data_IF_572742938052
#
_entry.id   IF_572742938052
#
_cell.length_a   1.000
_cell.length_b   1.000
_cell.length_c   1.000
_cell.angle_alpha   90.00
_cell.angle_beta   90.00
_cell.angle_gamma   90.00
#
_symmetry.space_group_name_H-M   'P 1'
#
loop_
_entity.id
_entity.type
_entity.pdbx_description
1 polymer ?
#
# COMPACT_ATOMS: atom_id res chain seq x y z
N UNK A 1 33.15 38.30 44.28
CA UNK A 1 32.80 39.28 45.75
C UNK A 1 30.98 39.60 45.55
N UNK A 2 30.41 39.29 45.68
CA UNK A 2 29.78 39.58 46.78
C UNK A 2 28.40 40.93 46.76
N UNK A 3 27.15 40.52 46.19
CA UNK A 3 26.01 41.65 46.64
C UNK A 3 26.25 41.87 48.17
N UNK A 4 25.52 42.86 48.31
CA UNK A 4 23.92 42.60 48.75
C UNK A 4 23.18 44.14 48.57
N UNK A 5 22.07 44.22 49.27
CA UNK A 5 20.62 44.08 49.86
C UNK A 5 19.65 45.27 50.10
N UNK A 6 18.48 44.57 50.13
CA UNK A 6 17.95 45.44 50.94
C UNK A 6 16.22 45.39 50.69
N UNK A 7 15.99 44.91 52.14
CA UNK A 7 14.56 44.64 52.38
C UNK A 7 13.23 45.56 52.73
N UNK A 8 11.92 45.17 53.46
CA UNK A 8 11.09 46.21 53.84
C UNK A 8 10.35 47.05 52.84
N UNK A 9 9.02 46.94 53.09
CA UNK A 9 7.79 46.53 54.26
C UNK A 9 6.53 46.93 54.42
N UNK A 10 5.59 46.17 54.20
CA UNK A 10 4.23 46.58 55.01
C UNK A 10 3.85 48.05 54.79
N UNK A 11 2.40 48.11 55.19
CA UNK A 11 1.21 47.23 54.96
C UNK A 11 -0.01 48.65 54.59
N UNK A 12 -1.74 47.46 54.88
CA UNK A 12 -2.60 48.72 54.77
C UNK A 12 -3.15 49.97 53.60
N UNK A 13 -4.34 49.52 52.74
CA UNK A 13 -5.79 48.60 53.70
C UNK A 13 -6.76 49.39 52.93
N UNK A 14 -7.62 48.36 52.41
CA UNK A 14 -9.20 48.30 52.18
C UNK A 14 -10.24 49.08 51.15
N UNK A 15 -10.49 48.24 50.00
CA UNK A 15 -11.74 48.08 49.22
C UNK A 15 -12.21 49.17 48.67
N UNK A 16 -13.66 48.50 48.07
CA UNK A 16 -13.83 47.79 46.65
C UNK A 16 -14.92 48.62 45.78
N UNK A 17 -14.91 47.79 44.68
CA UNK A 17 -15.61 48.57 43.05
C UNK A 17 -16.01 47.89 42.32
N UNK A 18 -16.40 46.83 41.68
CA UNK A 18 -17.60 46.62 39.95
C UNK A 18 -16.33 46.68 38.78
N UNK A 19 -17.37 45.24 38.57
CA UNK A 19 -17.12 45.30 36.48
C UNK A 19 -16.74 44.73 35.89
N UNK A 20 -17.61 43.27 36.43
CA UNK A 20 -18.13 42.59 34.67
C UNK A 20 -17.17 41.24 34.14
N UNK A 21 -17.14 40.25 33.88
CA UNK A 21 -16.75 39.24 33.76
C UNK A 21 -16.17 39.30 31.84
N UNK A 22 -14.72 38.51 32.05
CA UNK A 22 -14.60 38.02 30.63
C UNK A 22 -14.59 36.52 31.04
N UNK A 23 -14.64 36.05 29.55
CA UNK A 23 -15.01 34.33 29.54
C UNK A 23 -13.73 33.70 29.33
N UNK A 24 -13.63 32.67 30.29
CA UNK A 24 -12.51 31.53 30.48
C UNK A 24 -13.35 30.38 29.52
N UNK A 25 -12.26 30.16 28.86
CA UNK A 25 -12.29 28.89 27.44
C UNK A 25 -12.01 27.72 28.28
N UNK A 26 -12.44 26.20 27.96
CA UNK A 26 -12.37 25.34 29.15
C UNK A 26 -11.02 24.58 28.53
N UNK A 27 -10.23 24.92 29.14
CA UNK A 27 -8.78 24.36 29.51
C UNK A 27 -8.00 24.27 30.33
N UNK A 28 -8.47 24.38 31.99
CA UNK A 28 -8.30 24.01 32.92
C UNK A 28 -8.90 23.09 34.13
N UNK A 29 -9.63 22.29 33.02
CA UNK A 29 -10.31 20.76 33.87
C UNK A 29 -9.85 19.70 33.10
N UNK A 30 -8.60 19.24 33.23
CA UNK A 30 -8.30 17.48 33.20
C UNK A 30 -6.70 17.69 33.74
N UNK A 31 -6.19 18.07 34.43
CA UNK A 31 -4.83 18.25 35.54
C UNK A 31 -5.23 17.46 36.98
N UNK A 32 -5.45 16.48 36.86
CA UNK A 32 -4.78 15.43 38.06
C UNK A 32 -5.74 13.99 38.22
N UNK A 33 -5.14 12.83 37.65
CA UNK A 33 -5.42 12.02 37.98
C UNK A 33 -4.84 10.92 36.96
N UNK A 34 -3.63 10.48 36.63
CA UNK A 34 -3.29 8.94 36.84
C UNK A 34 -1.80 9.03 37.28
N UNK A 35 -1.55 8.77 38.20
CA UNK A 35 0.15 8.51 38.81
C UNK A 35 0.00 6.82 38.67
N UNK A 36 0.57 5.96 38.38
CA UNK A 36 0.78 4.89 38.84
C UNK A 36 0.70 3.38 37.99
N UNK A 37 1.92 3.59 36.93
CA UNK A 37 1.94 2.43 36.02
C UNK A 37 3.35 2.27 36.26
N UNK A 38 4.14 1.50 37.13
CA UNK A 38 5.21 1.09 37.63
C UNK A 38 5.97 0.78 36.56
N UNK A 39 7.45 0.91 36.29
CA UNK A 39 8.04 -0.06 35.39
C UNK A 39 8.46 -1.66 35.13
N UNK A 40 8.01 -2.16 36.00
CA UNK A 40 8.02 -3.65 36.40
C UNK A 40 6.07 -3.81 35.54
N UNK A 41 5.46 -3.45 35.54
CA UNK A 41 4.00 -3.26 34.54
C UNK A 41 4.17 -3.63 33.35
N UNK A 42 4.94 -2.51 32.55
CA UNK A 42 4.94 -2.47 31.48
C UNK A 42 6.08 -3.56 30.84
N UNK A 43 7.24 -3.82 31.64
CA UNK A 43 8.04 -4.95 31.80
C UNK A 43 7.37 -6.36 31.45
N UNK A 44 6.41 -6.49 32.55
CA UNK A 44 5.59 -7.51 32.54
C UNK A 44 4.24 -7.90 31.91
N UNK A 45 3.76 -6.76 30.90
CA UNK A 45 3.31 -6.99 29.37
C UNK A 45 4.31 -7.09 27.96
N UNK A 46 5.49 -6.58 28.77
CA UNK A 46 5.98 -6.94 27.02
C UNK A 46 6.58 -8.18 27.49
N UNK A 47 7.09 -8.99 28.70
CA UNK A 47 7.39 -10.22 28.81
C UNK A 47 6.09 -11.24 28.09
N UNK A 48 4.62 -10.80 28.49
CA UNK A 48 3.67 -11.33 28.48
C UNK A 48 3.49 -11.31 27.00
N UNK A 49 3.65 -10.30 25.85
CA UNK A 49 3.60 -10.27 24.49
C UNK A 49 4.48 -11.40 23.98
N UNK A 50 5.87 -11.14 24.49
CA UNK A 50 6.70 -12.29 23.84
C UNK A 50 6.39 -13.42 24.28
N UNK A 51 5.65 -14.26 25.29
CA UNK A 51 5.39 -15.59 25.77
C UNK A 51 4.31 -15.62 24.66
N UNK A 52 3.74 -15.22 24.30
CA UNK A 52 2.31 -15.08 23.28
C UNK A 52 2.79 -14.92 21.92
N UNK A 53 4.10 -14.63 21.42
CA UNK A 53 5.08 -14.88 20.18
C UNK A 53 5.84 -15.98 20.23
N UNK A 54 6.59 -16.27 21.22
CA UNK A 54 7.04 -17.78 21.33
C UNK A 54 6.22 -19.03 20.89
N UNK A 55 5.02 -18.94 21.85
CA UNK A 55 3.73 -19.95 21.78
C UNK A 55 3.61 -20.08 20.23
N UNK A 56 3.27 -19.12 19.71
CA UNK A 56 2.76 -18.94 18.00
C UNK A 56 3.60 -19.45 17.27
N UNK A 57 4.62 -19.08 17.58
CA UNK A 57 6.28 -20.00 17.41
C UNK A 57 6.13 -21.26 17.15
N UNK A 58 5.95 -21.73 18.53
CA UNK A 58 6.44 -23.76 18.67
C UNK A 58 4.92 -24.39 18.08
N UNK A 59 3.50 -23.43 17.94
CA UNK A 59 2.62 -23.63 17.54
C UNK A 59 3.15 -24.00 15.90
N UNK A 60 3.59 -23.05 14.91
CA UNK A 60 3.74 -23.01 13.84
C UNK A 60 5.07 -23.90 13.34
N UNK A 61 5.85 -24.03 14.40
CA UNK A 61 7.15 -24.99 13.86
C UNK A 61 6.70 -26.47 14.37
N UNK A 62 5.82 -26.69 14.93
CA UNK A 62 4.80 -28.05 15.04
C UNK A 62 3.99 -28.46 14.36
N UNK A 63 3.02 -27.34 13.46
CA UNK A 63 2.58 -27.46 11.95
C UNK A 63 3.57 -27.84 10.96
N UNK A 64 4.49 -27.44 11.08
CA UNK A 64 5.71 -27.45 9.91
C UNK A 64 6.01 -28.88 10.10
N UNK A 65 6.97 -29.09 10.88
CA UNK A 65 7.19 -30.73 11.40
C UNK A 65 5.99 -31.39 10.99
N UNK A 66 4.94 -31.50 11.26
CA UNK A 66 3.48 -32.20 11.24
C UNK A 66 3.00 -32.78 9.01
N UNK A 67 3.47 -31.27 8.94
CA UNK A 67 3.62 -31.39 7.59
C UNK A 67 4.46 -31.92 6.90
N UNK A 68 5.95 -32.28 6.84
CA UNK A 68 6.90 -32.64 6.96
C UNK A 68 7.28 -34.59 6.91
N UNK A 69 6.22 -34.89 7.90
CA UNK A 69 5.72 -35.93 8.38
C UNK A 69 4.92 -36.81 7.62
N UNK A 70 4.01 -35.80 7.02
CA UNK A 70 2.62 -36.60 6.11
C UNK A 70 3.21 -36.56 4.68
N UNK A 71 4.28 -35.35 4.09
CA UNK A 71 5.16 -35.52 2.95
C UNK A 71 5.98 -37.04 2.61
N UNK A 72 6.38 -37.10 3.99
CA UNK A 72 7.10 -38.55 4.07
C UNK A 72 6.68 -39.98 3.99
N UNK A 73 5.19 -39.72 4.15
CA UNK A 73 4.45 -41.27 3.85
C UNK A 73 3.88 -41.69 2.63
N UNK A 74 3.91 -40.27 1.76
CA UNK A 74 2.99 -40.51 0.39
C UNK A 74 4.38 -40.86 -0.56
N UNK A 75 5.16 -41.52 -0.63
CA UNK A 75 6.03 -41.40 -2.17
C UNK A 75 6.45 -43.29 -2.27
N UNK A 76 5.68 -43.33 -3.59
CA UNK A 76 5.55 -44.53 -3.98
C UNK A 76 7.42 -45.37 -4.12
N UNK A 77 6.98 -47.03 -4.01
CA UNK A 77 8.31 -47.70 -4.13
C UNK A 77 8.66 -48.28 -5.55
N UNK A 78 9.68 -48.27 -6.15
CA UNK A 78 10.38 -48.88 -7.04
C UNK A 78 11.61 -49.35 -7.39
N UNK A 79 12.59 -50.11 -7.60
CA UNK A 79 13.35 -51.25 -6.52
C UNK A 79 14.93 -51.07 -6.90
N UNK A 80 15.16 -51.77 -6.66
CA UNK A 80 16.89 -52.27 -6.41
C UNK A 80 17.14 -52.52 -7.47
N UNK A 81 18.51 -52.34 -7.93
CA UNK A 81 19.47 -53.16 -8.81
C UNK A 81 20.67 -53.14 -8.51
N UNK A 82 21.34 -54.16 -8.06
CA UNK A 82 22.75 -54.22 -7.84
C UNK A 82 23.74 -53.73 -8.98
N UNK A 83 24.69 -53.06 -8.83
CA UNK A 83 25.92 -52.78 -9.56
C UNK A 83 26.77 -52.79 -8.83
N UNK A 84 28.29 -53.30 -8.68
CA UNK A 84 29.41 -53.20 -7.84
C UNK A 84 30.42 -52.51 -8.60
N UNK A 85 31.31 -51.64 -8.13
CA UNK A 85 32.24 -50.71 -9.02
C UNK A 85 33.42 -51.64 -8.62
N UNK A 86 34.32 -52.37 -9.70
CA UNK A 86 35.89 -52.63 -10.22
C UNK A 86 36.16 -51.39 -10.89
N UNK A 87 37.51 -51.32 -10.23
CA UNK A 87 38.55 -50.09 -10.52
C UNK A 87 39.59 -51.16 -11.44
N UNK A 88 39.92 -50.09 -12.75
CA UNK A 88 41.55 -49.82 -12.18
C UNK A 88 42.16 -48.64 -12.43
N UNK A 89 43.50 -47.81 -11.54
CA UNK A 89 43.98 -47.28 -12.17
C UNK A 89 44.80 -46.97 -13.53
N UNK A 90 45.31 -46.47 -14.12
CA UNK A 90 46.76 -46.18 -14.65
C UNK A 90 46.83 -44.74 -15.15
N UNK A 91 48.18 -44.02 -14.43
CA UNK A 91 48.82 -42.82 -15.17
C UNK A 91 49.14 -42.61 -16.44
N UNK A 92 48.72 -41.27 -17.04
CA UNK A 92 50.45 -40.41 -17.16
C UNK A 92 49.85 -39.25 -18.27
N UNK A 93 50.46 -38.14 -18.42
CA UNK A 93 50.11 -36.97 -18.78
C UNK A 93 50.64 -36.50 -19.74
N UNK A 94 51.21 -35.28 -20.37
CA UNK A 94 50.37 -34.26 -21.07
C UNK A 94 50.65 -34.07 -22.54
N UNK A 95 50.08 -33.24 -23.51
CA UNK A 95 50.11 -32.81 -24.57
C UNK A 95 49.34 -31.54 -25.17
N UNK A 96 49.69 -30.30 -25.30
CA UNK A 96 49.42 -29.29 -25.97
C UNK A 96 48.98 -29.49 -27.57
N UNK A 97 47.85 -29.18 -27.42
CA UNK A 97 48.27 -28.16 -29.17
C UNK A 97 46.31 -27.80 -29.51
N UNK A 98 45.74 -26.26 -29.18
CA UNK A 98 45.31 -25.66 -30.37
C UNK A 98 46.12 -24.99 -31.25
N UNK A 99 46.10 -24.41 -32.40
CA UNK A 99 44.33 -24.38 -32.77
C UNK A 99 43.89 -24.76 -34.12
N UNK A 100 42.46 -24.48 -34.75
CA UNK A 100 41.91 -24.04 -35.82
C UNK A 100 40.69 -24.20 -36.09
N UNK A 101 39.55 -23.72 -35.86
CA UNK A 101 39.12 -22.68 -36.94
C UNK A 101 38.89 -23.48 -38.65
N UNK A 102 37.44 -23.62 -38.38
CA UNK A 102 37.02 -23.32 -40.32
C UNK A 102 35.64 -23.23 -40.24
N UNK A 103 35.17 -22.38 -41.46
CA UNK A 103 34.22 -21.46 -41.73
C UNK A 103 33.30 -22.53 -42.64
N UNK A 104 32.00 -23.05 -42.87
CA UNK A 104 31.11 -23.10 -44.13
C UNK A 104 29.90 -22.78 -43.50
N UNK A 105 29.47 -22.02 -45.02
CA UNK A 105 27.93 -22.27 -44.88
C UNK A 105 26.94 -23.72 -45.87
N UNK A 106 25.40 -23.28 -45.48
CA UNK A 106 24.72 -23.77 -46.25
C UNK A 106 23.66 -24.45 -45.40
N UNK A 107 22.46 -23.95 -46.26
CA UNK A 107 21.39 -23.97 -46.74
C UNK A 107 20.26 -24.47 -45.40
N UNK A 108 19.04 -23.86 -45.69
CA UNK A 108 17.08 -23.62 -45.99
C UNK A 108 16.71 -24.82 -45.42
N UNK A 109 15.87 -25.19 -44.40
CA UNK A 109 14.47 -25.46 -44.71
C UNK A 109 13.49 -25.01 -43.83
N UNK A 110 12.19 -23.74 -44.65
CA UNK A 110 11.33 -23.80 -43.92
C UNK A 110 9.83 -24.79 -43.49
N UNK A 111 9.35 -24.72 -42.35
CA UNK A 111 8.08 -24.93 -42.49
C UNK A 111 7.36 -24.32 -41.51
N UNK A 112 6.19 -23.58 -42.01
CA UNK A 112 5.01 -22.83 -41.65
C UNK A 112 4.27 -23.70 -41.81
N UNK A 113 2.90 -23.32 -41.01
CA UNK A 113 2.04 -24.23 -41.53
C UNK A 113 0.92 -22.71 -41.45
N UNK A 114 -0.21 -22.11 -42.42
CA UNK A 114 -0.81 -21.38 -42.74
C UNK A 114 -2.29 -21.71 -42.85
N UNK A 115 -2.97 -21.61 -41.96
CA UNK A 115 -4.56 -21.07 -41.82
C UNK A 115 -5.31 -21.76 -43.24
N UNK A 116 -7.03 -22.48 -42.36
CA UNK A 116 -7.90 -21.43 -42.85
C UNK A 116 -8.85 -22.08 -42.24
N UNK A 117 -10.56 -21.02 -42.46
CA UNK A 117 -11.42 -21.01 -41.52
C UNK A 117 -12.68 -21.82 -42.50
N UNK A 118 -13.78 -22.39 -41.92
CA UNK A 118 -14.88 -22.43 -42.39
C UNK A 118 -15.99 -21.91 -41.47
N UNK A 119 -17.55 -21.51 -41.90
CA UNK A 119 -18.61 -20.89 -41.62
C UNK A 119 -19.70 -21.73 -41.06
N UNK A 120 -20.31 -21.20 -40.72
CA UNK A 120 -21.63 -21.81 -40.54
C UNK A 120 -22.77 -22.56 -41.42
N UNK A 121 -23.69 -23.18 -41.36
CA UNK A 121 -25.15 -22.68 -40.74
C UNK A 121 -26.24 -23.29 -39.95
N UNK A 122 -27.21 -22.23 -40.04
CA UNK A 122 -28.24 -22.23 -38.84
C UNK A 122 -29.19 -23.52 -38.97
N UNK A 123 -30.51 -23.88 -38.50
CA UNK A 123 -31.59 -24.43 -38.08
C UNK A 123 -31.46 -24.32 -36.55
N UNK A 124 -32.59 -23.62 -36.00
CA UNK A 124 -33.66 -24.09 -34.86
C UNK A 124 -35.10 -23.97 -35.33
N UNK A 125 -36.28 -24.37 -34.97
CA UNK A 125 -36.31 -24.34 -33.64
C UNK A 125 -37.21 -25.29 -32.85
N UNK A 126 -37.89 -26.32 -31.84
CA UNK A 126 -38.78 -26.71 -31.57
C UNK A 126 -39.11 -26.75 -29.97
N UNK A 127 -40.06 -26.08 -29.67
CA UNK A 127 -40.69 -25.77 -28.21
C UNK A 127 -41.11 -26.82 -27.47
N UNK A 128 -40.84 -26.42 -25.89
CA UNK A 128 -41.87 -26.73 -24.50
C UNK A 128 -42.43 -26.08 -23.86
N UNK A 129 -43.45 -26.43 -23.44
CA UNK A 129 -44.62 -25.77 -22.72
C UNK A 129 -44.34 -25.57 -20.98
N UNK A 130 -44.84 -24.40 -20.76
CA UNK A 130 -45.34 -23.88 -19.26
C UNK A 130 -46.85 -23.98 -19.12
N UNK A 131 -47.46 -24.18 -18.32
CA UNK A 131 -49.30 -24.05 -18.59
C UNK A 131 -49.68 -22.41 -17.57
N UNK A 132 -51.09 -22.47 -17.85
CA UNK A 132 -51.61 -21.28 -17.98
C UNK A 132 -52.59 -21.37 -16.41
N UNK A 133 -52.99 -20.07 -15.83
CA UNK A 133 -54.32 -20.27 -15.15
C UNK A 133 -55.60 -18.99 -16.05
N UNK A 134 -56.68 -19.56 -15.08
CA UNK A 134 -58.04 -19.18 -15.80
C UNK A 134 -58.66 -18.00 -15.53
N UNK A 135 -59.88 -17.69 -16.28
CA UNK A 135 -60.48 -16.01 -16.74
C UNK A 135 -61.96 -16.37 -16.00
N UNK A 136 -61.97 -15.36 -15.65
CA UNK A 136 -63.82 -14.82 -15.04
C UNK A 136 -63.69 -13.24 -14.65
N UNK A 137 -64.79 -12.34 -14.46
CA UNK A 137 -65.86 -12.42 -15.12
C UNK A 137 -66.25 -10.77 -15.64
N UNK A 138 -67.08 -10.91 -16.43
CA UNK A 138 -67.31 -9.35 -16.72
C UNK A 138 -69.11 -9.15 -16.15
N UNK A 139 -68.74 -7.44 -15.58
CA UNK A 139 -70.08 -7.14 -15.40
C UNK A 139 -70.63 -5.51 -16.80
N UNK A 140 -71.78 -5.39 -16.86
CA UNK A 140 -72.24 -4.90 -18.10
C UNK A 140 -72.71 -3.59 -17.46
N UNK A 141 -72.63 -2.01 -18.31
CA UNK A 141 -73.71 -1.10 -18.17
C UNK A 141 -74.51 -0.44 -19.09
N UNK A 142 -75.60 0.05 -18.87
CA UNK A 142 -76.66 -0.03 -19.85
C UNK A 142 -76.97 1.45 -20.88
N UNK A 143 -77.70 1.13 -21.40
CA UNK A 143 -78.03 2.15 -22.89
C UNK A 143 -78.87 2.96 -22.52
N UNK A 144 -78.68 3.85 -24.19
CA UNK A 144 -79.59 4.93 -24.54
C UNK A 144 -80.06 6.06 -24.07
N UNK A 145 -80.30 7.59 -24.54
CA UNK A 145 -80.80 7.37 -25.93
C UNK A 145 -79.95 8.40 -27.37
N UNK A 146 -80.37 8.06 -28.33
CA UNK A 146 -79.52 9.30 -29.57
C UNK A 146 -80.35 10.54 -29.87
N UNK A 147 -79.54 11.61 -30.37
CA UNK A 147 -80.01 12.86 -31.54
C UNK A 147 -78.95 13.50 -31.68
N UNK A 148 -79.70 13.79 -33.07
CA UNK A 148 -78.61 14.73 -34.07
C UNK A 148 -77.36 14.92 -34.31
N UNK A 149 -76.88 13.75 -35.43
CA UNK A 149 -75.41 13.96 -35.78
C UNK A 149 -75.90 14.66 -37.13
N UNK A 150 -76.02 16.04 -37.47
CA UNK A 150 -75.83 16.84 -38.73
C UNK A 150 -75.28 17.88 -38.64
N UNK A 151 -74.71 18.30 -37.63
CA UNK A 151 -73.59 19.41 -37.43
C UNK A 151 -72.13 19.85 -37.48
N UNK A 152 -71.62 18.22 -37.00
CA UNK A 152 -70.54 18.21 -36.67
C UNK A 152 -69.54 17.33 -37.49
N UNK A 153 -69.80 17.59 -38.93
CA UNK A 153 -68.98 16.91 -39.92
C UNK A 153 -68.27 18.23 -40.33
N UNK A 154 -69.19 19.07 -40.35
CA UNK A 154 -68.51 20.32 -41.18
C UNK A 154 -67.44 21.09 -40.67
N UNK A 155 -67.87 20.87 -39.36
CA UNK A 155 -66.50 21.52 -38.26
C UNK A 155 -64.84 20.48 -38.43
N UNK A 156 -65.07 19.58 -38.13
CA UNK A 156 -64.05 18.71 -38.10
C UNK A 156 -63.19 18.64 -39.40
N UNK A 157 -64.12 19.42 -40.87
CA UNK A 157 -62.87 18.96 -41.71
C UNK A 157 -62.40 20.96 -41.84
N UNK A 158 -62.82 21.54 -41.60
CA UNK A 158 -62.39 22.69 -41.73
C UNK A 158 -60.92 22.78 -40.25
N UNK A 159 -61.47 21.88 -38.89
CA UNK A 159 -60.17 21.89 -38.08
C UNK A 159 -59.12 21.46 -38.40
N UNK A 160 -59.32 19.87 -39.40
CA UNK A 160 -58.19 19.08 -39.64
C UNK A 160 -57.42 19.69 -40.96
N UNK A 161 -58.21 20.64 -41.56
CA UNK A 161 -57.39 21.48 -42.84
C UNK A 161 -56.74 22.83 -42.22
N UNK A 162 -56.93 23.33 -40.80
CA UNK A 162 -56.42 24.22 -40.02
C UNK A 162 -55.15 23.25 -39.37
N UNK A 163 -55.08 22.30 -38.91
CA UNK A 163 -54.25 21.48 -38.48
C UNK A 163 -52.92 20.86 -39.35
N UNK A 164 -53.21 20.48 -40.39
CA UNK A 164 -52.90 20.58 -41.86
C UNK A 164 -51.91 21.44 -42.09
N UNK A 165 -52.49 22.95 -42.02
CA UNK A 165 -51.50 24.16 -42.50
C UNK A 165 -50.88 24.38 -41.13
N UNK A 166 -51.14 24.62 -40.03
CA UNK A 166 -50.06 24.93 -39.31
C UNK A 166 -49.01 23.75 -38.74
N UNK A 167 -49.39 22.55 -38.95
CA UNK A 167 -48.50 21.08 -39.31
C UNK A 167 -47.20 21.90 -40.44
N UNK A 168 -47.95 22.73 -41.28
CA UNK A 168 -46.86 22.50 -42.33
C UNK A 168 -46.37 23.83 -42.62
N UNK A 169 -46.56 24.82 -41.58
CA UNK A 169 -46.21 26.36 -41.48
C UNK A 169 -44.89 25.95 -40.45
N UNK A 170 -45.61 25.16 -39.29
CA UNK A 170 -44.55 24.57 -37.94
C UNK A 170 -43.62 24.33 -38.66
N UNK A 171 -43.51 23.37 -40.01
CA UNK A 171 -42.65 22.55 -40.43
C UNK A 171 -42.14 23.49 -41.40
N UNK A 172 -42.27 24.56 -41.83
CA UNK A 172 -41.17 25.46 -42.75
C UNK A 172 -40.41 26.24 -41.91
N UNK A 173 -40.83 26.90 -40.36
CA UNK A 173 -40.29 27.75 -39.53
C UNK A 173 -39.27 26.56 -38.45
N UNK A 174 -39.70 25.69 -37.93
CA UNK A 174 -38.58 24.73 -37.95
C UNK A 174 -37.29 24.46 -38.70
N UNK A 175 -36.93 25.61 -38.98
CA UNK A 175 -35.30 25.45 -39.36
C UNK A 175 -35.02 24.07 -38.78
N UNK A 176 -34.62 22.88 -39.85
CA UNK A 176 -33.75 21.91 -39.00
C UNK A 176 -32.78 22.58 -38.50
N UNK A 177 -32.31 21.87 -37.41
CA UNK A 177 -31.30 22.03 -36.70
C UNK A 177 -30.14 21.75 -37.99
N UNK A 178 -28.83 22.46 -38.12
CA UNK A 178 -28.31 22.27 -39.01
C UNK A 178 -27.64 20.78 -38.72
N UNK A 179 -27.92 19.91 -39.56
CA UNK A 179 -27.13 18.58 -39.17
C UNK A 179 -26.18 19.00 -39.23
N UNK A 180 -25.25 18.35 -38.18
CA UNK A 180 -23.69 18.36 -37.95
C UNK A 180 -23.16 17.78 -39.38
N UNK A 181 -22.85 19.18 -40.03
CA UNK A 181 -22.22 18.81 -41.28
C UNK A 181 -21.04 17.66 -41.17
N UNK A 182 -20.94 16.64 -41.71
CA UNK A 182 -19.68 15.75 -41.43
C UNK A 182 -18.59 16.11 -41.52
N UNK A 183 -18.18 17.27 -41.54
CA UNK A 183 -16.75 18.10 -41.53
C UNK A 183 -16.86 18.94 -40.53
N UNK A 184 -17.64 19.54 -39.90
CA UNK A 184 -17.40 19.63 -38.22
C UNK A 184 -16.51 18.69 -37.70
N UNK A 185 -15.26 18.48 -37.62
CA UNK A 185 -14.35 17.23 -37.18
C UNK A 185 -15.02 17.83 -35.51
N UNK A 186 -15.78 16.72 -34.75
CA UNK A 186 -15.91 16.27 -33.38
C UNK A 186 -14.05 16.72 -33.15
N UNK A 187 -13.77 18.36 -32.84
CA UNK A 187 -12.78 18.44 -31.94
C UNK A 187 -13.26 17.57 -30.53
N UNK A 188 -12.58 16.99 -30.23
CA UNK A 188 -12.61 16.44 -28.82
C UNK A 188 -11.80 16.92 -28.20
N UNK A 189 -12.33 17.59 -27.30
CA UNK A 189 -11.60 18.20 -26.48
C UNK A 189 -10.40 17.20 -25.88
N UNK A 190 -8.74 18.29 -25.94
CA UNK A 190 -7.62 17.04 -25.90
C UNK A 190 -7.75 16.39 -24.82
N UNK A 191 -7.95 14.84 -25.17
CA UNK A 191 -7.89 14.15 -23.57
C UNK A 191 -6.88 14.39 -23.07
N UNK A 192 -7.11 14.46 -21.66
CA UNK A 192 -5.94 15.00 -20.49
C UNK A 192 -4.79 13.83 -20.70
N UNK A 193 -3.82 14.32 -21.00
CA UNK A 193 -2.61 13.36 -21.60
C UNK A 193 -2.22 12.55 -20.16
N UNK A 194 -1.95 11.76 -20.27
CA UNK A 194 -1.84 10.41 -19.06
C UNK A 194 -0.31 11.03 -18.27
N UNK A 195 -0.41 11.41 -17.31
CA UNK A 195 0.68 12.08 -16.23
C UNK A 195 1.16 10.74 -15.57
N UNK A 196 1.87 10.07 -15.93
CA UNK A 196 2.95 9.11 -14.85
C UNK A 196 4.19 9.37 -14.21
N UNK A 197 4.29 10.10 -12.68
CA UNK A 197 4.94 10.24 -12.52
C UNK A 197 6.19 9.42 -12.04
N UNK A 198 7.80 9.63 -12.17
CA UNK A 198 8.78 9.03 -12.19
C UNK A 198 8.90 8.36 -10.71
N UNK A 199 7.85 8.80 -9.51
CA UNK A 199 7.54 8.02 -7.76
C UNK A 199 8.34 6.29 -8.30
N UNK A 200 8.92 6.16 -7.50
CA UNK A 200 9.42 4.64 -7.67
C UNK A 200 8.04 3.94 -6.70
N UNK A 201 7.89 2.56 -6.98
CA UNK A 201 7.48 1.81 -6.48
C UNK A 201 7.72 0.47 -5.89
N UNK A 202 8.12 0.46 -5.14
CA UNK A 202 9.55 -0.35 -4.45
C UNK A 202 8.68 -1.50 -3.35
N UNK A 203 9.21 -2.54 -3.42
CA UNK A 203 9.06 -3.67 -2.20
C UNK A 203 9.71 -3.85 -1.45
N UNK A 204 9.33 -3.67 -0.40
CA UNK A 204 9.54 -4.06 1.26
C UNK A 204 9.34 -5.51 1.28
N UNK A 205 11.30 -6.08 1.34
CA UNK A 205 11.48 -7.25 2.48
C UNK A 205 10.48 -7.97 3.29
N UNK A 206 9.70 -7.23 4.48
CA UNK A 206 9.28 -7.32 4.94
C UNK A 206 7.72 -7.88 4.39
N UNK A 207 7.33 -7.78 3.18
CA UNK A 207 6.11 -8.09 2.55
C UNK A 207 5.97 -9.14 2.27
N UNK A 208 7.47 -10.00 2.21
CA UNK A 208 7.68 -11.82 1.69
C UNK A 208 7.41 -12.57 3.06
N UNK A 209 7.91 -11.87 4.09
CA UNK A 209 8.02 -12.91 5.48
C UNK A 209 7.01 -13.79 5.56
N UNK A 210 7.18 -14.94 5.85
CA UNK A 210 8.67 -15.55 6.22
C UNK A 210 9.34 -15.94 5.27
N UNK A 211 9.41 -15.80 4.12
CA UNK A 211 10.55 -15.85 3.37
C UNK A 211 11.56 -15.18 3.31
N UNK A 212 12.70 -15.42 2.70
CA UNK A 212 13.64 -15.03 2.81
C UNK A 212 14.08 -13.74 1.94
N UNK A 213 14.92 -13.24 2.17
CA UNK A 213 15.76 -11.45 1.25
C UNK A 213 15.68 -11.72 -0.08
N UNK A 214 16.28 -12.86 -0.25
CA UNK A 214 16.67 -13.23 -1.67
C UNK A 214 15.31 -13.42 -2.19
N UNK A 215 14.06 -14.06 -1.78
CA UNK A 215 12.67 -13.82 -2.59
C UNK A 215 12.20 -12.57 -2.67
N UNK A 216 12.56 -11.46 -2.03
CA UNK A 216 11.70 -10.45 -2.17
C UNK A 216 12.69 -10.13 -3.32
N UNK A 217 13.55 -10.26 -3.88
CA UNK A 217 14.63 -9.59 -4.86
C UNK A 217 14.03 -10.06 -6.21
N UNK A 218 13.79 -11.62 -6.00
CA UNK A 218 13.33 -12.60 -6.93
C UNK A 218 11.80 -11.98 -7.36
N UNK A 219 11.16 -12.35 -6.51
CA UNK A 219 10.08 -11.40 -6.38
C UNK A 219 9.41 -9.90 -7.34
N UNK A 220 10.36 -9.10 -6.92
CA UNK A 220 10.63 -7.75 -7.25
C UNK A 220 10.84 -7.56 -8.78
N UNK A 221 12.00 -8.32 -8.83
CA UNK A 221 12.58 -8.59 -10.24
C UNK A 221 11.63 -9.49 -11.61
N UNK A 222 10.74 -10.03 -10.90
CA UNK A 222 9.69 -10.70 -11.41
C UNK A 222 7.97 -10.29 -11.77
N UNK A 223 8.06 -9.49 -10.58
CA UNK A 223 6.78 -8.57 -11.09
C UNK A 223 6.90 -7.00 -11.76
N UNK A 224 7.92 -6.96 -11.25
CA UNK A 224 8.73 -5.34 -12.08
C UNK A 224 8.33 -4.13 -11.56
N UNK A 225 8.70 -4.57 -9.91
CA UNK A 225 9.08 -3.56 -8.88
C UNK A 225 10.10 -2.68 -9.07
N UNK A 226 10.25 -1.28 -8.76
CA UNK A 226 11.36 -0.45 -9.52
C UNK A 226 12.50 -0.69 -8.63
N UNK A 227 12.53 -1.14 -7.68
CA UNK A 227 13.40 -1.64 -6.50
C UNK A 227 12.91 -2.10 -5.41
N UNK A 228 14.20 -2.47 -3.94
CA UNK A 228 13.72 -3.19 -2.96
C UNK A 228 13.98 -2.31 -1.83
N UNK A 229 13.27 -2.38 -0.80
CA UNK A 229 13.30 -1.74 0.69
C UNK A 229 14.01 -2.87 1.20
N UNK A 230 15.04 -2.97 2.05
CA UNK A 230 15.76 -3.94 2.85
C UNK A 230 15.01 -3.25 4.10
N UNK A 231 14.10 -4.54 4.75
CA UNK A 231 13.92 -4.56 6.02
C UNK A 231 14.91 -5.75 6.87
N UNK A 232 15.78 -4.92 7.35
CA UNK A 232 17.02 -5.38 8.20
C UNK A 232 16.42 -6.17 9.62
N UNK A 233 16.57 -7.08 9.81
CA UNK A 233 16.03 -7.97 10.57
C UNK A 233 16.54 -9.33 10.50
N UNK A 234 16.12 -10.74 10.96
CA UNK A 234 16.55 -11.95 11.43
C UNK A 234 17.33 -12.93 10.67
N UNK A 235 17.00 -12.11 9.25
CA UNK A 235 17.91 -13.08 8.24
C UNK A 235 19.21 -12.36 8.17
N UNK A 236 20.04 -13.29 8.36
CA UNK A 236 21.79 -12.83 8.00
C UNK A 236 21.86 -12.20 6.55
N UNK A 237 21.16 -12.50 5.45
CA UNK A 237 21.46 -11.77 4.58
C UNK A 237 20.93 -10.43 4.80
N UNK A 238 19.85 -10.41 5.13
CA UNK A 238 19.83 -8.87 5.59
C UNK A 238 20.40 -7.84 6.30
N UNK A 239 21.26 -8.22 6.74
CA UNK A 239 22.17 -7.61 7.48
C UNK A 239 23.93 -7.58 6.79
N UNK A 240 23.83 -8.51 5.97
CA UNK A 240 25.54 -8.43 5.21
C UNK A 240 25.04 -7.53 3.95
N UNK A 241 25.85 -6.78 3.69
CA UNK A 241 26.33 -5.40 2.82
C UNK A 241 26.17 -5.67 1.07
N UNK A 242 27.54 -6.94 1.41
CA UNK A 242 28.06 -7.58 0.12
C UNK A 242 26.68 -8.92 -0.28
N UNK A 243 26.28 -9.49 0.00
CA UNK A 243 25.13 -10.09 0.43
C UNK A 243 23.87 -9.61 -0.66
N UNK A 244 23.56 -8.63 0.26
CA UNK A 244 22.64 -7.51 -0.39
C UNK A 244 22.97 -7.07 -1.87
N UNK A 245 24.31 -6.74 -1.93
CA UNK A 245 24.82 -6.12 -3.55
C UNK A 245 24.60 -7.27 -4.23
N UNK A 246 25.19 -8.05 -4.02
CA UNK A 246 25.42 -9.39 -5.01
C UNK A 246 23.98 -9.84 -5.25
N UNK A 247 23.04 -9.96 -4.73
CA UNK A 247 21.16 -9.82 -4.60
C UNK A 247 20.66 -8.90 -5.54
N UNK A 248 21.16 -7.65 -5.28
CA UNK A 248 20.76 -6.48 -6.12
C UNK A 248 21.46 -6.45 -7.45
N UNK A 249 22.53 -7.12 -7.58
CA UNK A 249 22.91 -7.32 -8.32
C UNK A 249 22.86 -8.25 -9.56
N UNK A 250 22.33 -9.03 -9.08
CA UNK A 250 21.81 -10.61 -9.44
C UNK A 250 20.46 -10.59 -10.08
N UNK A 251 19.44 -9.72 -9.50
CA UNK A 251 18.05 -9.39 -10.13
C UNK A 251 17.91 -8.57 -11.04
N UNK A 252 19.04 -7.66 -11.04
CA UNK A 252 19.05 -5.87 -11.32
C UNK A 252 18.28 -4.99 -10.51
N UNK A 253 17.71 -5.36 -9.42
CA UNK A 253 17.01 -4.52 -8.43
C UNK A 253 17.28 -3.69 -7.62
N UNK A 254 17.15 -2.19 -8.10
CA UNK A 254 18.11 -1.36 -6.89
C UNK A 254 17.66 -1.26 -5.35
N UNK A 255 18.68 -1.28 -4.43
CA UNK A 255 17.57 -0.96 -3.09
C UNK A 255 17.99 0.62 -2.65
N UNK A 256 16.62 0.60 -2.67
CA UNK A 256 16.32 2.25 -2.56
C UNK A 256 16.02 2.78 -1.69
N UNK A 257 15.97 1.83 -0.35
CA UNK A 257 15.51 2.06 1.15
C UNK A 257 16.44 1.02 1.87
N UNK A 258 16.80 1.58 3.56
CA UNK A 258 16.73 0.12 4.01
C UNK A 258 16.37 0.92 5.67
N UNK A 259 15.34 0.21 5.88
CA UNK A 259 14.60 -0.32 7.16
C UNK A 259 15.27 -0.55 7.91
N UNK A 260 15.44 0.27 9.38
CA UNK A 260 16.85 0.20 10.34
C UNK A 260 16.14 -0.82 11.06
N UNK A 261 16.97 -1.24 12.25
CA UNK A 261 16.10 -2.93 13.04
C UNK A 261 16.21 -2.43 14.40
N UNK A 262 15.04 -1.45 14.42
CA UNK A 262 14.79 -0.97 15.64
C UNK A 262 13.33 -1.46 16.42
N UNK A 263 12.48 -2.68 15.63
CA UNK A 263 11.83 -3.46 16.08
C UNK A 263 12.00 -4.35 17.71
N UNK A 264 11.02 -4.55 18.19
CA UNK A 264 11.16 -5.53 19.58
C UNK A 264 11.76 -6.78 19.45
N UNK A 265 11.70 -7.38 18.61
CA UNK A 265 12.07 -8.65 17.83
C UNK A 265 13.98 -8.83 16.93
N UNK A 266 14.41 -7.38 16.81
CA UNK A 266 15.77 -7.06 16.11
C UNK A 266 16.16 -5.85 17.01
N UNK A 267 15.66 -5.99 18.61
CA UNK A 267 16.97 -5.33 19.40
C UNK A 267 18.54 -5.79 19.91
N UNK A 268 18.86 -7.27 18.97
CA UNK A 268 20.50 -7.71 19.28
C UNK A 268 20.96 -7.74 17.79
N UNK A 269 20.46 -7.48 16.50
CA UNK A 269 20.22 -7.18 15.21
C UNK A 269 21.36 -6.29 14.87
N UNK A 270 22.81 -6.49 14.57
CA UNK A 270 23.88 -6.12 14.91
C UNK A 270 24.61 -5.47 16.18
N UNK A 271 23.77 -4.71 16.68
CA UNK A 271 24.31 -4.63 18.17
C UNK A 271 23.09 -4.14 19.19
N UNK A 272 23.40 -3.93 20.39
CA UNK A 272 22.28 -3.66 20.94
C UNK A 272 21.94 -2.10 21.69
N UNK A 273 23.10 -1.55 21.19
CA UNK A 273 22.98 0.24 21.02
C UNK A 273 22.29 1.42 20.10
N UNK A 274 21.08 1.38 19.89
CA UNK A 274 20.13 2.11 19.09
C UNK A 274 21.17 3.15 18.31
N UNK A 275 22.04 3.74 18.52
CA UNK A 275 23.02 5.26 18.31
C UNK A 275 23.99 4.23 16.91
N UNK A 276 24.28 2.85 17.42
CA UNK A 276 25.39 2.47 16.60
C UNK A 276 24.38 1.73 15.26
N UNK A 277 23.29 1.07 15.74
CA UNK A 277 22.78 0.58 14.46
C UNK A 277 22.13 1.87 13.50
N UNK A 278 21.85 3.26 13.59
CA UNK A 278 21.22 3.78 12.90
C UNK A 278 23.29 3.97 12.21
N UNK A 279 23.36 4.50 12.68
CA UNK A 279 25.45 4.81 11.96
C UNK A 279 25.50 3.75 11.11
N UNK A 280 24.90 2.12 11.21
CA UNK A 280 25.51 1.19 10.41
C UNK A 280 24.16 1.03 9.52
N UNK A 281 22.91 1.51 9.93
CA UNK A 281 21.91 1.59 8.87
C UNK A 281 22.07 3.15 7.53
N UNK A 282 23.05 3.98 8.45
CA UNK A 282 23.85 5.03 7.40
C UNK A 282 24.60 4.15 6.24
N UNK A 283 25.62 3.56 7.30
CA UNK A 283 26.55 3.27 6.25
C UNK A 283 26.17 1.81 4.99
N UNK A 284 25.49 0.99 5.57
CA UNK A 284 24.59 0.33 4.51
C UNK A 284 23.87 1.01 3.50
N UNK A 285 23.20 2.09 3.63
CA UNK A 285 22.56 2.80 2.60
C UNK A 285 23.30 3.63 2.10
N UNK A 286 24.02 3.98 2.15
CA UNK A 286 25.43 4.55 1.23
C UNK A 286 26.38 3.96 0.50
N UNK A 287 26.52 2.86 1.07
CA UNK A 287 27.36 1.49 0.15
C UNK A 287 25.95 0.55 -0.61
N UNK A 288 24.93 0.91 -0.42
CA UNK A 288 24.27 0.33 -1.41
C UNK A 288 23.83 1.19 -2.22
N UNK A 289 23.79 2.36 -2.38
CA UNK A 289 22.63 3.31 -2.87
C UNK A 289 21.73 3.95 -2.98
N UNK A 290 21.06 3.66 -1.17
CA UNK A 290 19.96 3.95 -0.87
C UNK A 290 20.10 5.07 -0.81
N UNK A 291 19.02 5.71 -0.97
CA UNK A 291 19.24 7.74 -0.64
C UNK A 291 17.51 7.60 0.50
N UNK A 292 17.53 6.55 1.04
CA UNK A 292 16.58 6.82 2.48
C UNK A 292 17.25 5.65 3.36
N UNK A 293 16.74 5.88 4.62
CA UNK A 293 17.04 5.10 6.12
C UNK A 293 15.41 5.22 6.88
N UNK A 294 14.58 4.82 6.88
CA UNK A 294 13.55 4.12 7.90
C UNK A 294 13.69 4.25 9.06
N UNK A 295 13.72 5.01 10.10
CA UNK A 295 13.74 4.93 11.33
C UNK A 295 12.36 4.87 12.72
N UNK A 296 12.15 3.90 13.33
CA UNK A 296 10.80 3.93 14.58
C UNK A 296 11.36 4.93 15.52
N UNK A 297 10.74 5.91 15.91
CA UNK A 297 10.68 6.65 17.66
C UNK A 297 10.75 5.27 18.28
N UNK A 298 11.66 5.94 19.50
CA UNK A 298 12.30 5.26 20.66
C UNK A 298 11.34 4.44 21.44
N UNK A 299 11.90 3.31 21.67
CA UNK A 299 10.89 2.44 22.96
C UNK A 299 10.99 3.43 24.21
N UNK A 300 9.70 3.51 24.82
CA UNK A 300 9.75 4.70 26.22
C UNK A 300 11.24 4.39 27.49
N UNK A 301 11.07 2.82 27.05
CA UNK A 301 12.46 1.77 28.13
C UNK A 301 14.06 2.10 28.05
N UNK A 302 13.77 2.73 26.43
CA UNK A 302 15.39 3.22 26.07
C UNK A 302 15.42 5.13 26.41
N UNK A 303 15.68 4.98 27.85
CA UNK A 303 15.69 6.28 28.31
C UNK A 303 16.50 7.18 28.14
N UNK A 304 17.62 7.10 27.21
CA UNK A 304 19.19 7.67 26.72
C UNK A 304 18.81 8.35 25.55
N UNK A 305 18.36 7.00 24.54
CA UNK A 305 18.21 7.24 23.16
C UNK A 305 16.71 7.75 22.84
N UNK A 306 15.60 7.95 24.10
CA UNK A 306 14.72 8.52 23.92
C UNK A 306 15.02 10.13 24.32
N UNK A 307 15.59 10.70 24.96
CA UNK A 307 16.22 12.02 25.02
C UNK A 307 16.48 12.60 24.07
N UNK A 308 17.73 12.05 23.50
CA UNK A 308 18.77 12.58 22.56
C UNK A 308 18.08 12.59 20.89
N UNK A 309 16.94 11.39 20.65
CA UNK A 309 16.13 11.29 20.11
C UNK A 309 16.08 12.22 18.65
N UNK A 310 15.04 13.39 18.92
CA UNK A 310 14.98 14.23 17.82
C UNK A 310 16.34 15.18 17.22
N UNK A 311 17.18 15.44 18.55
CA UNK A 311 18.42 15.90 18.05
C UNK A 311 19.40 15.22 17.29
N UNK A 312 19.51 14.00 17.70
CA UNK A 312 19.96 12.90 16.97
C UNK A 312 19.52 12.52 15.86
N UNK A 313 18.53 12.66 15.22
CA UNK A 313 18.04 12.39 14.30
C UNK A 313 18.60 13.78 13.42
N UNK A 314 17.94 14.80 13.96
CA UNK A 314 18.59 16.08 13.22
C UNK A 314 20.16 15.97 13.21
N UNK A 315 20.49 15.90 14.29
CA UNK A 315 22.83 16.19 13.60
C UNK A 315 22.81 15.06 12.53
N UNK A 316 22.26 13.65 12.52
CA UNK A 316 22.69 12.50 11.63
C UNK A 316 22.24 13.16 9.66
N UNK A 317 21.14 13.55 9.85
CA UNK A 317 20.46 13.97 8.39
C UNK A 317 21.29 15.57 8.33
N UNK A 318 22.54 15.88 8.96
CA UNK A 318 23.01 17.34 8.50
C UNK A 318 24.29 16.62 7.90
N UNK A 319 25.09 15.21 7.92
CA UNK A 319 25.89 14.58 7.85
C UNK A 319 26.03 13.65 6.77
N UNK A 320 25.04 14.13 6.04
CA UNK A 320 24.77 12.51 4.88
C UNK A 320 23.63 13.48 3.45
N UNK A 321 23.64 13.01 2.42
CA UNK A 321 22.37 13.16 1.70
C UNK A 321 21.29 12.39 1.96
N UNK A 322 21.44 11.11 2.74
CA UNK A 322 20.64 9.85 2.98
C UNK A 322 19.47 10.20 3.90
N UNK A 323 18.41 10.17 3.55
CA UNK A 323 16.81 11.10 4.24
C UNK A 323 16.37 9.85 5.29
N UNK A 324 16.72 10.64 6.55
CA UNK A 324 16.30 9.53 7.85
C UNK A 324 14.78 9.82 7.72
N UNK A 325 13.94 9.08 7.67
CA UNK A 325 12.97 9.30 7.40
C UNK A 325 12.01 8.39 8.83
N UNK A 326 11.37 9.45 9.91
CA UNK A 326 10.69 8.70 11.12
C UNK A 326 9.43 8.22 10.69
N UNK A 327 9.66 7.28 10.51
CA UNK A 327 7.53 6.31 10.77
C UNK A 327 6.98 6.69 11.86
N UNK A 328 6.16 7.07 11.16
CA UNK A 328 4.67 7.51 12.33
C UNK A 328 4.57 5.77 13.24
N UNK A 329 4.04 5.56 14.35
CA UNK A 329 3.87 4.47 14.67
C UNK A 329 2.86 4.24 15.14
N UNK A 330 2.08 3.75 16.35
CA UNK A 330 0.61 3.60 16.57
C UNK A 330 0.13 3.35 18.05
N UNK A 331 -1.01 3.78 18.74
CA UNK A 331 -0.76 3.62 20.35
C UNK A 331 -1.22 2.02 20.42
N UNK A 332 -0.77 1.26 21.65
CA UNK A 332 -0.93 0.27 21.55
C UNK A 332 -1.84 -0.07 22.41
N UNK A 333 -3.05 -1.01 21.91
CA UNK A 333 -3.64 -0.92 22.85
C UNK A 333 -4.16 -2.60 23.50
N UNK A 334 -4.62 -2.50 24.91
CA UNK A 334 -4.95 -3.62 25.42
C UNK A 334 -5.96 -3.78 26.01
N UNK A 335 -7.18 -4.32 25.91
CA UNK A 335 -8.62 -4.55 26.00
C UNK A 335 -9.07 -2.69 26.10
N UNK A 336 -9.23 -2.01 27.12
CA UNK A 336 -9.69 -0.56 27.40
C UNK A 336 -8.99 0.29 27.75
N UNK A 337 -7.78 0.01 27.35
CA UNK A 337 -6.05 0.38 27.77
C UNK A 337 -5.25 0.78 27.23
N UNK A 338 -4.77 2.39 26.61
CA UNK A 338 -3.90 2.99 25.68
C UNK A 338 -2.44 2.62 26.36
N UNK A 339 -1.75 2.19 26.11
CA UNK A 339 -0.23 1.91 26.51
C UNK A 339 0.73 3.16 25.27
N UNK A 340 1.01 4.09 26.49
CA UNK A 340 2.26 4.99 25.38
C UNK A 340 3.66 3.65 25.11
N UNK A 341 3.73 3.35 24.49
CA UNK A 341 5.09 2.50 24.36
C UNK A 341 5.65 2.95 23.64
N UNK A 342 5.98 4.29 23.21
CA UNK A 342 6.94 5.12 22.39
C UNK A 342 7.24 6.11 23.20
N UNK A 343 8.04 7.40 23.16
CA UNK A 343 8.73 8.42 23.46
C UNK A 343 9.54 8.70 22.37
N UNK A 344 9.34 10.18 21.91
CA UNK A 344 8.21 10.77 22.40
C UNK A 344 6.89 10.63 22.17
N UNK A 345 6.38 10.12 21.38
CA UNK A 345 4.98 9.94 20.65
C UNK A 345 4.80 8.80 19.62
N UNK A 346 3.60 8.37 19.48
CA UNK A 346 4.20 7.32 18.49
C UNK A 346 3.37 8.43 16.93
N UNK A 347 2.78 9.42 17.12
CA UNK A 347 2.38 11.10 16.52
C UNK A 347 3.86 11.19 16.19
N UNK A 348 4.43 11.34 15.13
CA UNK A 348 5.96 12.10 15.00
C UNK A 348 5.76 13.35 14.73
N UNK A 349 4.77 13.52 14.14
CA UNK A 349 4.21 14.80 13.51
C UNK A 349 4.31 16.15 14.82
N UNK A 350 4.31 15.76 15.76
CA UNK A 350 4.09 16.29 17.41
C UNK A 350 5.57 16.64 17.68
N UNK A 351 7.10 16.13 16.55
CA UNK A 351 8.42 16.58 16.68
C UNK A 351 8.79 17.23 15.36
N UNK A 352 9.61 17.70 15.61
CA UNK A 352 10.20 18.60 14.33
C UNK A 352 11.39 17.61 13.14
N UNK A 353 11.09 16.70 12.65
CA UNK A 353 12.22 15.97 12.25
C UNK A 353 12.16 16.48 10.53
N UNK A 354 13.30 16.28 9.69
CA UNK A 354 13.64 16.79 8.73
C UNK A 354 12.98 15.90 7.60
N UNK A 355 12.47 14.67 7.77
CA UNK A 355 12.31 13.69 6.60
C UNK A 355 11.60 12.66 7.70
N UNK A 356 9.76 12.35 7.26
CA UNK A 356 9.09 11.58 7.57
C UNK A 356 8.45 10.22 6.34
N UNK A 357 8.39 9.25 7.14
CA UNK A 357 7.67 7.93 6.31
C UNK A 357 5.98 8.13 6.94
N UNK A 358 5.33 8.13 6.38
CA UNK A 358 4.05 7.51 6.57
C UNK A 358 3.37 6.21 6.55
N UNK A 359 3.01 5.42 7.38
CA UNK A 359 2.74 3.98 7.12
C UNK A 359 1.21 4.03 7.58
N UNK A 360 0.41 3.36 6.24
CA UNK A 360 -1.13 3.65 6.45
C UNK A 360 -1.65 2.50 7.29
N UNK A 361 -0.96 1.08 7.55
CA UNK A 361 -1.29 0.75 8.38
C UNK A 361 -1.39 1.04 9.96
N UNK A 362 -0.21 1.54 9.92
CA UNK A 362 -0.33 2.52 11.53
C UNK A 362 -1.40 3.53 11.58
N UNK A 363 -1.69 4.41 10.20
CA UNK A 363 -2.70 5.26 10.72
C UNK A 363 -4.09 4.70 11.06
N UNK A 364 -4.23 3.93 10.01
CA UNK A 364 -5.21 2.94 10.68
C UNK A 364 -5.67 2.24 11.71
N UNK A 365 -4.57 1.55 12.26
CA UNK A 365 -4.54 1.15 13.89
C UNK A 365 -4.70 2.78 14.63
N UNK A 366 -3.57 3.93 14.52
CA UNK A 366 -4.56 4.83 15.26
C UNK A 366 -5.79 5.83 15.04
N UNK A 367 -6.44 5.45 14.36
CA UNK A 367 -7.86 5.74 14.01
C UNK A 367 -7.96 7.69 13.48
N UNK A 368 -6.63 7.81 12.99
CA UNK A 368 -6.74 8.86 12.73
C UNK A 368 -6.54 9.23 11.16
N UNK A 369 -6.96 10.70 10.75
CA UNK A 369 -6.85 10.80 9.26
C UNK A 369 -5.94 11.00 8.62
N UNK A 370 -5.87 10.35 7.72
CA UNK A 370 -4.56 9.89 6.72
C UNK A 370 -3.98 11.33 6.40
N UNK A 371 -4.61 12.32 5.51
CA UNK A 371 -4.63 13.19 5.19
C UNK A 371 -4.42 14.16 5.77
N UNK A 372 -4.95 14.68 6.81
CA UNK A 372 -4.14 15.01 7.95
C UNK A 372 -3.25 15.27 8.67
N UNK A 373 -3.10 13.78 8.68
CA UNK A 373 -1.28 13.59 8.57
C UNK A 373 -0.79 13.68 7.51
N UNK A 374 -0.82 13.84 6.93
CA UNK A 374 -0.15 13.97 4.99
C UNK A 374 0.22 15.59 5.43
N UNK A 375 -0.54 16.50 5.64
CA UNK A 375 -0.70 17.98 5.57
C UNK A 375 0.21 18.55 7.05
N UNK A 376 0.63 17.73 7.68
CA UNK A 376 1.35 17.94 8.98
C UNK A 376 3.02 18.21 8.31
N UNK A 377 2.91 16.43 8.03
CA UNK A 377 4.26 15.87 7.48
C UNK A 377 4.72 17.55 6.12
N UNK A 378 3.87 17.64 5.38
CA UNK A 378 4.36 18.61 4.58
C UNK A 378 5.40 18.04 3.11
N UNK A 379 6.02 19.43 2.70
CA UNK A 379 6.88 19.04 1.84
C UNK A 379 8.33 18.08 3.02
N UNK A 380 8.32 17.48 3.92
CA UNK A 380 8.91 16.74 4.78
C UNK A 380 8.87 15.37 4.45
N UNK A 381 7.46 15.19 4.02
CA UNK A 381 7.40 13.47 3.57
C UNK A 381 8.27 13.39 2.50
N UNK A 382 8.73 11.94 3.21
CA UNK A 382 9.78 11.47 1.95
C UNK A 382 9.61 10.27 1.85
N UNK A 383 8.65 9.03 2.22
CA UNK A 383 8.97 7.90 2.41
C UNK A 383 7.32 7.48 2.31
N UNK A 384 6.48 6.51 1.55
CA UNK A 384 5.45 6.14 1.94
C UNK A 384 5.34 4.28 2.35
N UNK A 385 5.27 3.81 3.25
CA UNK A 385 4.65 2.71 3.71
C UNK A 385 2.87 2.51 3.04
N UNK A 386 3.41 2.46 1.72
CA UNK A 386 2.25 1.70 1.34
C UNK A 386 1.32 0.10 1.54
N UNK A 387 0.46 0.42 2.70
CA UNK A 387 -0.61 -0.66 2.98
C UNK A 387 -1.70 -0.35 3.22
N UNK A 388 -3.23 -0.76 3.78
CA UNK A 388 -4.31 -1.05 4.19
C UNK A 388 -4.72 -1.49 5.42
N UNK A 389 -5.86 -0.99 5.96
CA UNK A 389 -5.51 -1.20 7.81
C UNK A 389 -7.56 -1.16 7.26
N UNK A 390 -8.25 -2.09 8.61
CA UNK A 390 -9.55 -1.85 8.84
C UNK A 390 -9.93 -0.73 9.75
N UNK A 391 -9.00 -0.73 10.48
CA UNK A 391 -9.08 0.56 11.74
C UNK A 391 -9.26 -0.32 12.92
N UNK A 392 -8.71 -1.79 12.76
CA UNK A 392 -8.66 -2.54 14.11
C UNK A 392 -7.40 -2.01 14.93
N UNK A 393 -7.76 -2.68 15.94
CA UNK A 393 -6.39 -2.21 17.57
C UNK A 393 -5.09 -3.03 17.00
N UNK A 394 -5.27 -4.05 15.40
CA UNK A 394 -4.21 -4.79 15.24
C UNK A 394 -3.81 -3.78 14.28
N UNK A 395 -2.10 -3.75 13.59
CA UNK A 395 -1.65 -3.87 12.88
C UNK A 395 -1.65 -4.95 11.55
N UNK A 396 -2.47 -3.99 11.07
CA UNK A 396 -2.79 -5.70 9.93
C UNK A 396 -2.21 -5.22 8.51
N UNK A 397 -1.53 -4.30 7.72
CA UNK A 397 -1.16 -4.29 6.84
C UNK A 397 -1.45 -5.24 5.38
N UNK A 398 -3.00 -4.72 5.47
CA UNK A 398 -3.96 -5.65 4.24
C UNK A 398 -3.20 -5.17 2.73
N UNK A 399 -3.96 -5.65 2.00
CA UNK A 399 -3.28 -5.45 0.02
C UNK A 399 -3.89 -3.89 0.30
N UNK A 400 -3.32 -3.06 -0.49
CA UNK A 400 -4.22 -1.54 -0.79
C UNK A 400 -5.41 -1.93 -1.48
N UNK A 401 -6.62 -0.75 -1.17
CA UNK A 401 -7.86 -1.24 -1.29
C UNK A 401 -8.81 -2.32 -0.75
N UNK A 402 -7.97 -3.48 0.20
CA UNK A 402 -9.04 -4.28 0.76
C UNK A 402 -9.24 -3.78 2.52
N UNK A 403 -8.68 -2.39 2.50
CA UNK A 403 -9.02 -2.20 3.81
C UNK A 403 -9.71 -0.89 3.81
N UNK A 404 -9.87 0.17 4.71
CA UNK A 404 -10.47 1.82 4.56
C UNK A 404 -9.53 3.20 4.65
N UNK A 405 -8.44 2.97 4.20
CA UNK A 405 -7.45 3.64 4.12
C UNK A 405 -7.80 4.40 2.75
N UNK A 406 -7.61 5.86 3.06
CA UNK A 406 -7.36 6.51 0.95
C UNK A 406 -6.30 6.34 0.32
N UNK A 407 -6.18 4.84 0.11
CA UNK A 407 -4.53 4.77 -0.54
C UNK A 407 -4.91 5.43 -1.82
N UNK A 408 -6.08 5.17 -2.40
CA UNK A 408 -5.86 5.52 -3.71
C UNK A 408 -5.99 7.23 -4.02
N UNK A 409 -6.82 7.79 -3.17
CA UNK A 409 -6.83 9.26 -2.97
C UNK A 409 -5.58 9.99 -2.48
N UNK A 410 -4.47 9.36 -2.04
CA UNK A 410 -3.34 9.86 -1.53
C UNK A 410 -2.52 9.27 -2.33
N UNK A 411 -2.49 8.59 -3.30
CA UNK A 411 -1.31 8.17 -4.46
C UNK A 411 -1.72 9.20 -5.58
N UNK A 412 -2.92 9.39 -5.60
CA UNK A 412 -3.14 10.63 -6.52
C UNK A 412 -3.07 11.61 -6.55
N UNK A 413 -2.89 11.94 -4.63
CA UNK A 413 -2.81 13.27 -4.13
C UNK A 413 -0.81 13.28 -4.59
N UNK A 414 -0.40 12.37 -4.08
CA UNK A 414 1.53 12.16 -3.92
C UNK A 414 1.88 12.68 -5.58
N UNK A 415 0.71 11.69 -6.78
CA UNK A 415 1.44 12.47 -8.20
C UNK A 415 0.63 13.57 -8.41
N UNK A 416 -0.02 14.34 -8.32
CA UNK A 416 -0.30 15.50 -8.73
C UNK A 416 0.33 16.79 -7.75
N UNK A 417 0.92 16.42 -6.63
CA UNK A 417 2.05 17.32 -6.04
C UNK A 417 3.08 17.05 -6.34
N UNK A 418 3.90 16.43 -6.94
CA UNK A 418 5.20 16.00 -7.34
C UNK A 418 5.87 15.45 -6.41
N UNK A 419 5.41 14.24 -5.80
CA UNK A 419 5.81 13.88 -4.77
C UNK A 419 7.42 12.94 -5.02
N UNK A 420 8.57 13.42 -4.82
CA UNK A 420 9.71 12.95 -4.76
C UNK A 420 10.54 11.78 -4.28
N UNK A 421 9.58 11.31 -3.37
CA UNK A 421 10.40 10.21 -2.55
C UNK A 421 9.58 8.42 -3.24
N UNK A 422 10.16 7.43 -2.01
CA UNK A 422 9.87 6.16 -2.45
C UNK A 422 8.00 6.11 -2.01
N UNK A 423 7.16 5.02 -2.75
CA UNK A 423 5.83 4.54 -2.28
C UNK A 423 6.65 2.93 -2.22
N UNK A 424 6.51 2.50 -1.32
CA UNK A 424 7.20 0.88 -1.06
C UNK A 424 5.91 0.15 -0.16
N UNK A 425 5.82 -0.78 -1.03
CA UNK A 425 4.75 -1.94 -0.83
C UNK A 425 5.31 -2.67 0.40
N UNK A 426 4.48 -2.35 1.99
CA UNK A 426 4.52 -2.81 2.86
C UNK A 426 3.55 -3.69 3.77
N UNK A 427 3.13 -4.92 3.08
CA UNK A 427 1.76 -5.29 3.17
C UNK A 427 1.83 -6.87 3.73
N UNK A 428 1.26 -7.38 4.38
CA UNK A 428 1.11 -8.53 4.70
C UNK A 428 0.50 -9.89 4.37
N UNK A 429 2.06 -10.50 3.51
CA UNK A 429 1.72 -11.66 2.94
C UNK A 429 1.89 -12.90 3.69
N UNK A 430 1.76 -13.22 5.01
CA UNK A 430 1.78 -14.34 5.54
C UNK A 430 1.01 -15.31 5.80
N UNK A 431 -0.56 -14.77 5.51
CA UNK A 431 -1.75 -15.65 5.64
C UNK A 431 -1.71 -16.68 4.02
N UNK A 432 -1.21 -16.08 2.77
CA UNK A 432 -1.23 -16.64 1.69
C UNK A 432 -1.35 -18.26 1.68
N UNK A 433 -2.01 -18.47 1.54
CA UNK A 433 -2.21 -19.88 1.58
C UNK A 433 -1.11 -20.84 0.52
N UNK A 434 -0.59 -20.16 -0.53
CA UNK A 434 0.24 -20.68 -1.23
C UNK A 434 1.43 -19.23 -1.81
N UNK A 435 2.83 -19.83 -2.68
CA UNK A 435 3.34 -18.93 -2.73
C UNK A 435 3.07 -18.36 -4.30
N UNK A 436 2.29 -18.63 -4.71
CA UNK A 436 1.15 -18.35 -6.25
C UNK A 436 0.62 -17.63 -5.45
N UNK A 437 -0.42 -17.65 -4.47
CA UNK A 437 -1.24 -16.49 -3.92
C UNK A 437 -0.50 -15.06 -3.29
N UNK A 438 0.91 -15.43 -2.53
CA UNK A 438 1.45 -14.23 -2.67
C UNK A 438 2.01 -13.36 -3.71
N UNK A 439 2.31 -13.96 -4.80
CA UNK A 439 2.58 -13.76 -6.00
C UNK A 439 1.25 -12.92 -6.90
N UNK A 440 0.41 -13.37 -6.16
CA UNK A 440 -1.21 -12.55 -6.60
C UNK A 440 -1.35 -11.20 -6.20
N UNK A 441 -1.25 -11.43 -4.85
CA UNK A 441 -0.98 -10.33 -3.57
C UNK A 441 -0.36 -9.28 -3.95
N UNK A 442 0.84 -9.38 -4.36
CA UNK A 442 1.67 -8.50 -4.23
C UNK A 442 1.48 -8.07 -5.67
N UNK A 443 1.57 -9.00 -6.71
CA UNK A 443 1.15 -8.11 -8.18
C UNK A 443 -0.28 -7.31 -8.53
N UNK A 444 -1.20 -7.78 -7.16
CA UNK A 444 -2.56 -6.61 -7.39
C UNK A 444 -1.93 -5.20 -6.74
N UNK A 445 -1.04 -5.39 -5.52
CA UNK A 445 -0.80 -4.51 -4.38
C UNK A 445 -0.01 -3.60 -5.76
N UNK A 446 0.89 -3.90 -6.27
CA UNK A 446 1.76 -3.51 -7.29
C UNK A 446 0.97 -2.33 -8.79
N UNK A 447 0.08 -3.29 -9.04
CA UNK A 447 -0.65 -2.91 -9.95
C UNK A 447 -1.99 -1.75 -9.59
N UNK A 448 -2.40 -2.22 -8.24
CA UNK A 448 -3.36 -1.09 -7.92
C UNK A 448 -2.52 0.37 -7.50
N UNK A 449 -1.09 0.19 -6.98
CA UNK A 449 0.08 1.33 -6.73
C UNK A 449 -0.03 2.10 -8.37
N UNK A 450 0.41 1.63 -8.69
CA UNK A 450 0.63 2.00 -10.73
C UNK A 450 -0.65 2.78 -11.30
N UNK A 451 -1.81 2.34 -11.04
CA UNK A 451 -2.77 2.67 -11.69
C UNK A 451 -2.91 4.44 -11.03
N UNK A 452 -3.20 4.28 -9.53
CA UNK A 452 -3.57 5.48 -9.02
C UNK A 452 -2.47 7.01 -8.79
N UNK A 453 -1.41 5.72 -9.13
CA UNK A 453 -0.22 7.23 -9.27
C UNK A 453 -0.32 7.47 -10.94
N UNK A 454 -0.87 6.99 -11.51
CA UNK A 454 -1.18 7.48 -13.21
C UNK A 454 -2.55 8.50 -12.91
N UNK A 455 -2.00 9.84 -13.23
CA UNK A 455 -3.07 11.27 -13.18
C UNK A 455 -2.92 11.51 -14.22
N UNK A 456 -3.94 12.39 -14.52
CA UNK A 456 -4.65 13.14 -15.79
C UNK A 456 -3.14 14.14 -15.77
N UNK A 457 -2.49 14.69 -16.81
CA UNK A 457 -1.60 15.34 -16.60
C UNK A 457 -2.49 16.98 -16.02
N UNK A 458 -1.76 17.83 -15.55
CA UNK A 458 -2.07 19.31 -15.04
C UNK A 458 -1.82 19.70 -16.68
N UNK A 459 -2.72 19.90 -17.70
CA UNK A 459 -3.02 21.21 -18.86
C UNK A 459 -2.23 22.56 -18.20
N UNK A 460 -1.26 22.72 -18.06
CA UNK A 460 -0.29 24.12 -17.33
C UNK A 460 -0.85 25.56 -18.24
#
# INVERSE_FOLDING_TARGET
MVQPAGEDGTREGRAPGDGQPRSDSPRRRLGKAVKGATGAQAAKAAKAVQAAQRTAKKASAKKASAKKATAKQTSPTKPTAKQTPTKPTTKQTPTKQTPTQHTAKSTAKQSTPTTNPASNPATEPAATKRPAPRRAAAKAAPAAPKETRTARAAGAAKAAVQSVRSVKAARREAARPPLLRTTDRLVLPPHPTLHIPDTKVVLSTASVYPASTAVAFELAAKLGYDGVEVMVWNDPVSQDVDALRRLSDAHRMPILAVHAPCLLITQRVWTTDPWTKLVRARAAAEKLGASAVVVHPPFRWQRQYARDFVAGINRMAGETDVRFAVENMYPWRYRDREVLAYSPGWDVTDEEYRHFTIDLSHVATSRIDTFAMVERMGDRLAHVHLADGSGSGKDEHLIPGRGKQPCAELLEHLARTGFDGHVVLEVNTRRSASPAEREADLAEALAFTRLHLATASRVR
#
